data_IF_876787474698
#
_entry.id   IF_876787474698
#
_cell.length_a   1.000
_cell.length_b   1.000
_cell.length_c   1.000
_cell.angle_alpha   90.00
_cell.angle_beta   90.00
_cell.angle_gamma   90.00
#
_symmetry.space_group_name_H-M   'P 1'
#
loop_
_entity.id
_entity.type
_entity.pdbx_description
1 polymer ?
#
# COMPACT_ATOMS: atom_id res chain seq x y z
N UNK A 1 -43.80 -16.77 -4.89
CA UNK A 1 -42.37 -17.80 -4.58
C UNK A 1 -41.37 -17.81 -5.43
N UNK A 2 -40.28 -17.67 -5.30
CA UNK A 2 -38.63 -17.62 -5.88
C UNK A 2 -38.44 -16.79 -6.72
N UNK A 3 -37.13 -15.65 -6.32
CA UNK A 3 -36.16 -15.52 -7.07
C UNK A 3 -35.61 -16.36 -7.87
N UNK A 4 -34.77 -16.04 -8.67
CA UNK A 4 -32.65 -16.32 -9.01
C UNK A 4 -32.82 -15.68 -10.37
N UNK A 5 -31.58 -15.00 -11.05
CA UNK A 5 -30.91 -14.85 -10.45
C UNK A 5 -29.97 -13.69 -11.49
N UNK A 6 -29.26 -13.00 -11.26
CA UNK A 6 -28.81 -11.68 -11.83
C UNK A 6 -27.41 -12.40 -12.14
N UNK A 7 -26.67 -12.89 -13.17
CA UNK A 7 -25.20 -12.97 -13.44
C UNK A 7 -24.48 -11.54 -14.04
N UNK A 8 -24.48 -10.60 -13.39
CA UNK A 8 -23.31 -9.74 -13.84
C UNK A 8 -21.95 -9.92 -13.33
N UNK A 9 -20.88 -10.87 -13.88
CA UNK A 9 -19.66 -10.86 -13.80
C UNK A 9 -18.93 -10.06 -14.59
N UNK A 10 -18.29 -9.21 -14.28
CA UNK A 10 -17.18 -8.36 -15.01
C UNK A 10 -18.90 -6.65 -15.38
N UNK A 11 -18.22 -5.99 -14.55
CA UNK A 11 -18.50 -4.81 -14.60
C UNK A 11 -16.88 -3.89 -14.76
N UNK A 12 -16.33 -2.90 -15.80
CA UNK A 12 -15.04 -2.65 -15.51
C UNK A 12 -15.57 -1.07 -14.68
N UNK A 13 -14.59 -1.52 -13.05
CA UNK A 13 -14.82 0.47 -12.83
C UNK A 13 -13.74 0.98 -13.07
N UNK A 14 -14.30 1.72 -14.33
CA UNK A 14 -13.40 3.11 -14.11
C UNK A 14 -14.05 4.45 -14.15
N UNK A 15 -13.83 5.29 -13.23
CA UNK A 15 -13.70 6.37 -13.13
C UNK A 15 -13.18 6.74 -11.63
N UNK A 16 -11.69 7.37 -11.40
CA UNK A 16 -11.29 8.33 -10.58
C UNK A 16 -11.96 7.78 -9.04
N UNK A 17 -11.74 6.90 -8.48
CA UNK A 17 -12.13 6.25 -7.04
C UNK A 17 -11.41 7.33 -6.23
N UNK A 18 -11.69 8.34 -5.77
CA UNK A 18 -11.30 8.74 -4.44
C UNK A 18 -11.35 7.89 -3.37
N UNK A 19 -10.33 7.41 -3.32
CA UNK A 19 -10.26 6.16 -1.69
C UNK A 19 -10.24 7.25 -0.61
N UNK A 20 -11.09 6.50 0.56
CA UNK A 20 -11.00 7.06 1.41
C UNK A 20 -10.29 6.71 2.70
N UNK A 21 -8.78 7.92 2.12
CA UNK A 21 -7.67 8.28 3.19
C UNK A 21 -7.88 8.24 4.52
N UNK A 22 -8.84 8.78 5.10
CA UNK A 22 -9.24 9.58 6.09
C UNK A 22 -10.04 8.31 7.13
N UNK A 23 -10.10 6.74 6.50
CA UNK A 23 -10.65 5.96 7.20
C UNK A 23 -9.95 5.06 8.37
N UNK A 24 -10.55 5.22 9.60
CA UNK A 24 -10.17 4.89 10.45
C UNK A 24 -9.53 3.33 10.95
N UNK A 25 -8.58 3.36 11.55
CA UNK A 25 -7.89 2.15 11.50
C UNK A 25 -8.94 0.59 12.01
N UNK A 26 -9.45 -0.09 11.29
CA UNK A 26 -10.10 -1.50 11.58
C UNK A 26 -9.67 -1.60 12.69
N UNK A 27 -10.87 -1.82 14.13
CA UNK A 27 -9.95 -2.58 15.76
C UNK A 27 -9.58 -3.76 15.57
N UNK A 28 -8.67 -3.99 16.22
CA UNK A 28 -7.72 -5.26 15.86
C UNK A 28 -7.57 -5.68 17.63
N UNK A 29 -7.53 -7.09 17.67
CA UNK A 29 -6.90 -7.53 19.10
C UNK A 29 -5.82 -7.91 19.23
N UNK A 30 -5.26 -7.38 20.48
CA UNK A 30 -3.78 -7.41 20.67
C UNK A 30 -3.20 -6.63 20.14
N UNK A 31 -1.56 -6.25 20.71
CA UNK A 31 -0.69 -5.13 20.10
C UNK A 31 0.75 -5.77 19.70
N UNK A 32 0.55 -6.81 19.22
CA UNK A 32 1.79 -7.85 18.64
C UNK A 32 2.36 -6.84 17.34
N UNK A 33 3.74 -7.30 17.47
CA UNK A 33 4.37 -6.62 15.70
C UNK A 33 3.88 -7.01 14.91
N UNK A 34 4.12 -6.60 13.31
CA UNK A 34 3.55 -7.26 12.12
C UNK A 34 2.08 -7.63 12.31
N UNK A 35 1.27 -7.27 13.42
CA UNK A 35 -0.14 -8.12 13.21
C UNK A 35 -0.83 -7.39 11.98
N UNK A 36 -1.00 -6.37 11.58
CA UNK A 36 -1.70 -5.50 10.52
C UNK A 36 -0.31 -6.02 9.39
N UNK A 37 0.52 -6.31 9.42
CA UNK A 37 0.83 -7.14 7.95
C UNK A 37 0.52 -8.62 7.61
N UNK A 38 -0.33 -9.25 8.97
CA UNK A 38 -1.10 -10.32 7.96
C UNK A 38 -2.15 -9.81 6.98
N UNK A 39 -2.18 -11.27 6.26
CA UNK A 39 -3.01 -10.73 4.84
C UNK A 39 -4.32 -10.28 5.28
N UNK A 40 -5.13 -11.45 6.11
CA UNK A 40 -6.79 -10.60 6.44
C UNK A 40 -6.95 -9.51 7.13
N UNK A 41 -5.85 -8.80 7.97
CA UNK A 41 -5.94 -7.21 8.24
C UNK A 41 -5.63 -6.55 7.00
N UNK A 42 -5.14 -6.97 6.46
CA UNK A 42 -4.64 -5.48 5.25
C UNK A 42 -5.82 -6.00 4.01
N UNK A 43 -6.45 -7.05 3.80
CA UNK A 43 -7.58 -7.31 3.38
C UNK A 43 -8.73 -6.51 3.76
N UNK A 44 -8.96 -6.49 5.06
CA UNK A 44 -9.62 -5.96 5.72
C UNK A 44 -9.61 -4.69 5.88
N UNK A 45 -8.65 -3.65 6.02
CA UNK A 45 -8.47 -2.13 5.73
C UNK A 45 -8.55 -1.75 4.58
N UNK A 46 -8.11 -2.47 3.15
CA UNK A 46 -8.31 -2.38 1.84
C UNK A 46 -9.25 -2.28 1.50
N UNK A 47 -10.76 -3.19 2.34
CA UNK A 47 -11.90 -3.39 1.92
C UNK A 47 -12.48 -1.85 2.73
N UNK A 48 -12.21 -1.45 4.27
CA UNK A 48 -13.28 -0.46 4.80
C UNK A 48 -12.75 0.62 3.41
N UNK A 49 -11.35 0.98 3.33
CA UNK A 49 -11.40 2.23 2.23
C UNK A 49 -12.29 2.17 0.72
N UNK A 50 -12.44 1.03 0.77
CA UNK A 50 -12.75 0.68 -0.81
C UNK A 50 -12.27 0.18 -1.67
N UNK A 51 -10.90 -0.37 -1.57
CA UNK A 51 -9.98 -0.83 -2.52
C UNK A 51 -9.93 -2.42 -2.59
N UNK A 52 -9.94 -2.79 -3.89
CA UNK A 52 -9.99 -4.11 -4.14
C UNK A 52 -9.06 -5.24 -3.06
N UNK A 53 -9.79 -6.37 -2.57
CA UNK A 53 -9.10 -7.35 -1.49
C UNK A 53 -8.46 -7.96 -2.06
N UNK A 54 -7.46 -8.10 -2.69
CA UNK A 54 -6.24 -8.72 -3.15
C UNK A 54 -5.04 -7.69 -2.42
N UNK A 55 -3.84 -8.75 -2.28
CA UNK A 55 -2.77 -8.57 -1.83
C UNK A 55 -1.36 -9.06 -2.69
N UNK A 56 -1.58 -9.65 -3.83
CA UNK A 56 -0.69 -9.35 -4.68
C UNK A 56 -0.18 -7.93 -5.18
N UNK A 57 -0.69 -7.39 -5.09
CA UNK A 57 -0.44 -5.55 -5.47
C UNK A 57 0.18 -4.55 -3.89
N UNK A 58 0.38 -5.55 -3.05
CA UNK A 58 1.03 -4.70 -1.77
C UNK A 58 2.55 -5.43 -1.68
N UNK A 59 2.86 -4.00 -1.16
CA UNK A 59 4.42 -4.04 -0.86
C UNK A 59 4.69 -3.27 0.05
N UNK A 60 5.79 -3.90 1.39
CA UNK A 60 6.07 -3.23 2.38
C UNK A 60 7.13 -2.34 2.30
N UNK A 61 7.18 -1.21 2.86
CA UNK A 61 8.32 -0.18 2.17
C UNK A 61 8.62 0.30 3.73
N UNK A 62 10.23 1.48 3.20
CA UNK A 62 10.88 1.78 4.24
C UNK A 62 11.32 3.52 3.61
N UNK A 63 10.72 4.57 3.96
CA UNK A 63 11.24 5.67 3.42
C UNK A 63 12.97 5.90 4.05
N UNK A 64 13.94 5.90 3.25
CA UNK A 64 14.80 6.10 3.07
C UNK A 64 15.58 7.64 3.69
N UNK A 65 14.93 8.77 2.97
CA UNK A 65 14.72 9.73 3.10
C UNK A 65 13.93 10.70 3.41
N UNK A 66 13.91 11.19 4.35
CA UNK A 66 12.89 12.77 4.29
C UNK A 66 13.56 13.84 3.74
N UNK A 67 13.29 14.36 2.00
CA UNK A 67 13.51 15.43 2.32
C UNK A 67 12.80 16.64 2.74
N UNK A 68 13.57 17.24 2.92
CA UNK A 68 13.46 18.75 4.48
C UNK A 68 12.34 19.53 3.95
N UNK A 69 12.00 19.35 2.60
CA UNK A 69 10.97 19.93 1.63
C UNK A 69 9.72 19.46 1.33
N UNK A 70 9.45 18.37 1.94
CA UNK A 70 8.01 17.74 1.32
C UNK A 70 6.69 18.50 2.33
N UNK A 71 5.85 19.33 2.00
CA UNK A 71 5.06 20.16 2.60
C UNK A 71 3.20 19.39 2.02
N UNK A 72 3.46 18.32 0.91
CA UNK A 72 2.21 17.73 1.27
C UNK A 72 2.08 16.44 1.71
N UNK A 73 0.44 15.63 1.56
CA UNK A 73 -0.26 14.62 1.36
C UNK A 73 0.88 13.99 1.97
N UNK A 74 1.92 13.46 1.30
CA UNK A 74 3.08 12.08 1.24
C UNK A 74 4.29 12.95 1.94
N UNK A 75 4.12 13.91 2.91
CA UNK A 75 5.11 14.20 4.12
C UNK A 75 4.06 13.80 5.48
N UNK A 76 3.03 13.56 5.40
CA UNK A 76 2.32 13.03 6.57
C UNK A 76 2.88 11.86 6.98
N UNK A 77 2.80 10.63 5.86
CA UNK A 77 3.31 9.99 6.24
C UNK A 77 4.67 9.41 6.33
N UNK A 78 5.44 10.37 5.95
CA UNK A 78 6.62 10.15 5.96
C UNK A 78 7.26 10.46 7.37
N UNK A 79 6.43 11.10 8.14
CA UNK A 79 6.74 11.12 10.03
C UNK A 79 6.97 9.60 10.46
N UNK A 80 6.45 8.43 9.64
CA UNK A 80 6.60 7.00 9.96
C UNK A 80 7.25 6.15 8.69
N UNK A 81 8.67 5.69 9.20
CA UNK A 81 9.37 5.43 8.01
C UNK A 81 8.85 4.20 7.31
N UNK A 82 7.96 3.19 8.13
CA UNK A 82 7.31 2.06 7.73
C UNK A 82 6.02 2.47 7.05
N UNK A 83 6.10 1.41 5.56
CA UNK A 83 4.78 1.45 4.80
C UNK A 83 4.35 0.28 4.11
N UNK A 84 2.91 0.14 3.94
CA UNK A 84 2.27 -0.51 3.00
C UNK A 84 2.13 0.28 1.53
N UNK A 85 2.50 0.00 0.35
CA UNK A 85 2.44 0.52 -0.84
C UNK A 85 1.42 -0.44 -1.48
N UNK A 86 0.49 -0.02 -1.83
CA UNK A 86 -1.10 -0.72 -2.62
C UNK A 86 -1.14 -0.01 -3.73
N UNK A 87 -0.52 -0.92 -5.04
CA UNK A 87 -0.61 -0.47 -6.69
C UNK A 87 -2.15 -0.66 -7.15
N UNK A 88 -2.86 0.08 -7.40
CA UNK A 88 -4.60 0.42 -8.26
C UNK A 88 -3.41 0.83 -9.44
N UNK A 89 -4.71 0.53 -10.61
CA UNK A 89 -4.91 0.55 -12.20
C UNK A 89 -4.38 1.96 -12.09
N UNK A 90 -5.08 3.30 -11.30
CA UNK A 90 -5.24 4.25 -11.34
C UNK A 90 -4.20 4.84 -10.13
N UNK A 91 -3.54 4.70 -9.23
CA UNK A 91 -2.51 5.52 -8.97
C UNK A 91 -1.89 4.39 -7.51
N UNK A 92 -1.83 4.77 -6.67
CA UNK A 92 -0.88 3.95 -5.38
C UNK A 92 -1.49 4.71 -4.11
N UNK A 93 -1.98 4.14 -3.56
CA UNK A 93 -2.51 4.00 -2.16
C UNK A 93 -1.21 3.35 -1.09
N UNK A 94 -0.81 4.39 -0.23
CA UNK A 94 -0.14 4.60 0.69
C UNK A 94 -0.72 4.19 2.00
N UNK A 95 -0.33 3.00 2.91
CA UNK A 95 -0.85 2.89 4.13
C UNK A 95 0.27 3.41 5.34
N UNK A 96 -0.03 4.35 6.06
CA UNK A 96 1.10 4.63 6.96
C UNK A 96 1.09 3.46 8.54
N UNK A 97 2.14 3.02 8.24
CA UNK A 97 2.79 1.90 9.75
C UNK A 97 3.34 2.57 11.07
N UNK A 98 2.76 2.36 12.11
CA UNK A 98 3.66 2.54 13.11
C UNK A 98 5.44 1.93 13.07
N UNK A 99 6.15 2.31 14.55
CA UNK A 99 7.60 1.52 14.60
C UNK A 99 7.12 0.06 14.61
N UNK A 100 5.75 -0.50 15.15
CA UNK A 100 5.87 -2.04 15.49
C UNK A 100 5.19 -2.83 14.19
N UNK A 101 4.82 -1.95 13.05
CA UNK A 101 4.35 -2.09 11.84
C UNK A 101 2.83 -2.73 11.87
N UNK A 102 2.26 -1.85 12.88
CA UNK A 102 0.91 -1.98 12.47
C UNK A 102 0.13 -0.59 11.82
N UNK A 103 -0.95 -1.09 11.50
CA UNK A 103 -1.69 0.09 10.45
C UNK A 103 -2.00 1.68 11.61
N UNK A 104 -1.44 3.04 11.57
CA UNK A 104 -1.74 4.04 12.11
C UNK A 104 -2.46 4.81 11.75
N UNK A 105 -3.40 4.67 10.55
CA UNK A 105 -4.19 5.79 10.08
C UNK A 105 -3.90 6.80 9.29
N UNK A 106 -2.22 6.93 8.84
CA UNK A 106 -1.62 8.29 8.35
C UNK A 106 -2.05 7.80 6.77
N UNK A 107 -3.19 7.82 5.95
CA UNK A 107 -2.54 7.23 4.55
C UNK A 107 -2.83 7.96 3.36
N UNK A 108 -2.19 7.57 2.63
CA UNK A 108 -2.72 8.81 0.97
C UNK A 108 -2.59 8.24 0.01
N UNK A 109 -3.88 8.51 -0.78
CA UNK A 109 -4.25 7.99 -2.31
C UNK A 109 -3.30 9.02 -3.11
N UNK A 110 -2.21 8.82 -4.00
CA UNK A 110 -1.66 9.43 -4.92
C UNK A 110 -2.21 9.00 -6.32
N UNK A 111 -3.49 9.47 -6.77
CA UNK A 111 -3.93 9.17 -8.37
C UNK A 111 -2.60 9.19 -9.31
N UNK A 112 -2.76 8.87 -10.35
CA UNK A 112 -1.81 8.82 -11.23
C UNK A 112 -0.38 9.26 -10.86
N UNK A 113 0.11 8.37 -9.91
CA UNK A 113 1.18 8.44 -9.43
C UNK A 113 2.67 7.76 -10.17
N UNK A 114 3.49 8.07 -10.83
CA UNK A 114 4.62 7.12 -11.06
C UNK A 114 5.36 6.27 -10.33
N UNK A 115 5.99 5.55 -10.56
CA UNK A 115 6.17 4.07 -10.55
C UNK A 115 7.74 3.71 -11.04
N UNK A 116 8.74 4.00 -10.01
CA UNK A 116 10.01 3.18 -10.53
C UNK A 116 10.20 2.19 -9.65
N UNK A 117 10.74 0.90 -10.43
CA UNK A 117 11.72 -0.11 -9.20
C UNK A 117 12.70 -0.62 -9.61
N UNK A 118 13.77 -0.50 -9.00
CA UNK A 118 15.29 -1.15 -9.25
C UNK A 118 15.52 -1.85 -7.69
N UNK A 119 16.20 -2.99 -8.74
CA UNK A 119 16.62 -4.14 -7.23
C UNK A 119 18.50 -3.73 -7.21
N UNK A 120 18.24 -3.58 -5.99
CA UNK A 120 19.51 -3.75 -5.30
C UNK A 120 20.38 -5.06 -4.44
N UNK A 121 21.49 -5.47 -4.01
CA UNK A 121 22.05 -6.56 -3.50
C UNK A 121 21.27 -6.59 -2.33
N UNK A 122 21.13 -5.86 -1.26
CA UNK A 122 19.90 -6.56 0.02
C UNK A 122 18.63 -6.43 0.22
N UNK A 123 18.22 -4.74 -0.84
CA UNK A 123 16.89 -4.22 -1.02
C UNK A 123 16.57 -3.94 -2.21
N UNK A 124 15.26 -3.57 -2.86
CA UNK A 124 15.09 -3.33 -3.61
C UNK A 124 14.97 -1.69 -3.38
N UNK A 125 14.42 -0.52 -4.36
CA UNK A 125 14.27 0.62 -4.12
C UNK A 125 13.07 0.78 -5.04
N UNK A 126 12.13 1.56 -4.57
CA UNK A 126 11.05 2.03 -4.74
C UNK A 126 10.77 3.15 -5.05
N UNK A 127 10.36 4.28 -5.68
CA UNK A 127 10.19 5.29 -6.21
C UNK A 127 9.01 5.49 -6.51
N UNK A 128 7.90 6.60 -6.25
CA UNK A 128 6.73 6.83 -6.52
C UNK A 128 6.94 8.75 -6.58
N UNK A 129 6.50 8.96 -7.66
CA UNK A 129 6.63 9.72 -8.38
C UNK A 129 4.67 10.49 -8.08
N UNK A 130 4.22 11.30 -7.81
CA UNK A 130 3.02 11.61 -7.54
C UNK A 130 2.75 13.44 -6.91
N UNK A 131 2.08 14.49 -7.93
CA UNK A 131 1.64 15.54 -7.36
C UNK A 131 3.01 16.80 -7.52
N UNK A 132 3.89 16.27 -8.28
CA UNK A 132 5.20 16.81 -7.77
C UNK A 132 6.28 16.98 -6.96
N UNK A 133 5.70 15.58 -5.91
CA UNK A 133 6.48 15.16 -4.95
C UNK A 133 7.36 13.85 -5.36
N UNK A 134 8.83 13.66 -4.68
CA UNK A 134 9.16 12.22 -5.24
C UNK A 134 9.58 11.53 -3.89
N UNK A 135 9.07 10.50 -3.79
CA UNK A 135 9.80 9.52 -2.60
C UNK A 135 9.96 8.16 -2.67
N UNK A 136 11.27 8.12 -2.15
CA UNK A 136 12.08 7.14 -2.22
C UNK A 136 11.75 5.75 -1.17
N UNK A 137 11.66 4.68 -1.20
CA UNK A 137 11.45 3.51 -0.63
C UNK A 137 12.22 2.30 -0.86
N UNK A 138 13.18 2.12 0.87
CA UNK A 138 13.71 0.70 0.62
C UNK A 138 12.60 -0.53 0.63
N UNK A 139 12.19 -1.80 -0.19
CA UNK A 139 11.39 -2.48 -0.14
C UNK A 139 12.60 -3.94 -0.04
N UNK A 140 12.03 -4.33 1.39
CA UNK A 140 13.02 -5.86 1.67
C UNK A 140 12.42 -6.44 0.87
N UNK A 141 13.39 -7.44 0.04
CA UNK A 141 13.06 -8.37 -0.31
C UNK A 141 12.11 -10.11 0.12
N UNK A 142 12.39 -9.28 1.49
CA UNK A 142 11.59 -10.75 2.41
C UNK A 142 11.61 -10.25 3.45
N UNK A 143 10.41 -10.34 4.38
CA UNK A 143 9.97 -9.66 6.00
C UNK A 143 9.99 -11.31 6.68
N UNK A 144 9.98 -11.65 7.57
CA UNK A 144 10.28 -12.60 8.55
C UNK A 144 8.89 -13.24 9.01
N UNK A 145 8.64 -13.82 8.47
CA UNK A 145 6.73 -14.01 8.97
C UNK A 145 5.28 -13.79 8.23
N UNK A 146 6.16 -13.56 7.12
CA UNK A 146 5.24 -12.75 6.07
C UNK A 146 5.43 -13.08 4.85
N UNK A 147 5.15 -14.18 4.18
CA UNK A 147 5.48 -14.94 2.95
C UNK A 147 5.00 -14.17 1.75
N UNK A 148 4.12 -12.99 1.82
CA UNK A 148 3.11 -12.33 0.47
C UNK A 148 4.28 -11.74 -0.09
N UNK A 149 4.72 -10.66 0.96
CA UNK A 149 6.15 -9.95 0.68
C UNK A 149 7.16 -10.11 -0.19
N UNK A 150 7.73 -11.17 -0.53
CA UNK A 150 8.68 -11.76 -1.44
C UNK A 150 7.84 -12.11 -2.74
N UNK A 151 7.12 -12.68 -3.03
CA UNK A 151 6.41 -12.78 -4.19
C UNK A 151 5.85 -11.66 -4.44
N UNK A 152 5.48 -10.53 -4.34
CA UNK A 152 5.04 -9.44 -4.48
C UNK A 152 6.33 -8.47 -4.68
N UNK A 153 7.26 -8.20 -3.93
CA UNK A 153 8.21 -7.66 -4.34
C UNK A 153 8.85 -7.79 -5.58
N UNK A 154 8.96 -8.90 -6.16
CA UNK A 154 9.44 -10.05 -6.89
C UNK A 154 8.58 -9.22 -8.33
N UNK A 155 6.89 -9.15 -7.87
CA UNK A 155 5.79 -8.79 -9.44
C UNK A 155 6.46 -7.36 -9.60
N UNK A 156 5.91 -6.70 -8.48
CA UNK A 156 6.56 -5.31 -8.55
C UNK A 156 7.52 -4.80 -9.28
N UNK A 157 8.93 -5.43 -9.03
CA UNK A 157 10.26 -5.16 -9.95
C UNK A 157 10.26 -5.69 -11.19
N UNK A 158 9.16 -6.86 -11.43
CA UNK A 158 9.52 -7.05 -12.73
C UNK A 158 8.09 -5.95 -13.56
N UNK A 159 7.16 -5.38 -12.51
CA UNK A 159 6.43 -4.09 -13.53
C UNK A 159 6.69 -3.16 -14.02
N UNK A 160 7.81 -2.47 -12.49
CA UNK A 160 7.99 -1.49 -12.65
C UNK A 160 9.81 -1.05 -12.81
N UNK A 161 10.22 -2.18 -13.46
CA UNK A 161 11.50 -2.11 -14.02
C UNK A 161 11.76 -0.62 -14.66
#
# INVERSE_FOLDING_TARGET
>A
MTNSATTNADQPIAASQGYNAETPVPPAMGNSMYRDLKEGRIKEYKKAIGLPTTIDNVIYGQIQHLASALVGPIATIATNKNVLVDFEDDGVFIFGLNVACNFNGKNVWAPGAKIEMSSGMLNDSLVVEANGERIKYTVSKRLLGIPWQKENAKAALAKFS
#
